data_IF_232516368422
#
_entry.id   IF_232516368422
#
_cell.length_a   1.000
_cell.length_b   1.000
_cell.length_c   1.000
_cell.angle_alpha   90.00
_cell.angle_beta   90.00
_cell.angle_gamma   90.00
#
_symmetry.space_group_name_H-M   'P 1'
#
loop_
_entity.id
_entity.type
_entity.pdbx_description
1 polymer ?
#
# COMPACT_ATOMS: atom_id res chain seq x y z
N UNK A 1 26.67 13.47 19.72
CA UNK A 1 25.80 13.82 19.13
C UNK A 1 24.89 12.75 18.21
N UNK A 2 24.09 12.49 18.21
CA UNK A 2 23.17 11.97 17.40
C UNK A 2 22.58 12.51 16.43
N UNK A 3 23.07 12.95 15.33
CA UNK A 3 22.15 13.78 14.13
C UNK A 3 21.05 12.81 13.68
N UNK A 4 20.02 13.31 14.35
CA UNK A 4 18.58 12.55 13.44
C UNK A 4 18.73 13.39 12.23
N UNK A 5 18.27 12.68 11.48
CA UNK A 5 17.93 12.69 10.20
C UNK A 5 16.63 14.40 9.90
N UNK A 6 15.87 14.28 11.19
CA UNK A 6 15.30 15.43 10.93
C UNK A 6 15.53 16.26 11.79
N UNK A 7 16.49 16.58 12.73
CA UNK A 7 16.54 17.61 13.45
C UNK A 7 16.90 19.12 13.41
N UNK A 8 16.60 19.54 11.98
CA UNK A 8 17.47 20.83 11.65
C UNK A 8 16.86 21.79 12.44
N UNK A 9 16.02 21.96 12.97
CA UNK A 9 14.95 23.25 13.82
C UNK A 9 15.04 23.20 15.26
N UNK A 10 15.10 21.95 15.59
CA UNK A 10 15.44 21.58 17.38
C UNK A 10 16.68 21.57 18.18
N UNK A 11 16.86 22.49 18.61
CA UNK A 11 17.63 22.15 19.84
C UNK A 11 17.53 21.19 21.09
N UNK A 12 16.74 20.30 21.04
CA UNK A 12 16.05 19.42 22.32
C UNK A 12 15.96 18.37 21.73
N UNK A 13 16.59 16.77 22.24
CA UNK A 13 16.04 15.78 22.15
C UNK A 13 14.98 15.58 21.94
N UNK A 14 14.05 14.89 21.30
CA UNK A 14 12.46 14.20 20.91
C UNK A 14 12.63 13.28 22.65
N UNK A 15 11.30 13.36 23.13
CA UNK A 15 11.10 13.12 24.43
C UNK A 15 10.39 11.22 23.66
N UNK A 16 11.21 10.08 24.45
CA UNK A 16 11.33 9.05 24.38
C UNK A 16 9.31 8.77 24.21
N UNK A 17 8.41 9.12 24.90
CA UNK A 17 6.93 8.78 24.46
C UNK A 17 6.35 9.16 23.31
N UNK A 18 6.87 10.81 23.10
CA UNK A 18 6.46 11.12 21.48
C UNK A 18 6.91 9.82 20.25
N UNK A 19 8.40 9.35 20.53
CA UNK A 19 9.14 8.35 19.76
C UNK A 19 8.48 7.26 19.77
N UNK A 20 7.88 7.06 20.73
CA UNK A 20 6.76 6.00 20.57
C UNK A 20 5.44 5.50 19.85
N UNK A 21 4.85 7.01 20.52
CA UNK A 21 3.85 7.60 19.72
C UNK A 21 3.70 7.41 18.33
N UNK A 22 4.51 7.73 17.14
CA UNK A 22 5.27 8.17 16.49
C UNK A 22 5.72 7.19 15.25
N UNK A 23 6.11 6.43 15.98
CA UNK A 23 6.46 4.69 15.28
C UNK A 23 5.79 3.96 15.20
N UNK A 24 5.55 3.78 13.00
CA UNK A 24 4.98 2.86 12.68
C UNK A 24 5.69 2.01 12.63
N UNK A 25 6.80 1.55 12.59
CA UNK A 25 7.51 0.06 12.00
C UNK A 25 6.76 -1.05 12.76
N UNK A 26 5.73 -1.46 13.76
CA UNK A 26 5.20 -2.15 14.03
C UNK A 26 4.16 -3.15 12.98
N UNK A 27 3.66 -1.96 12.17
CA UNK A 27 2.77 -2.12 11.22
C UNK A 27 3.34 -2.00 9.93
N UNK A 28 3.88 -0.67 9.46
CA UNK A 28 4.73 -0.68 8.43
C UNK A 28 5.87 -1.61 7.36
N UNK A 29 5.88 -2.22 8.54
CA UNK A 29 7.69 -2.91 8.20
C UNK A 29 7.04 -4.24 6.44
N UNK A 30 5.52 -4.61 7.07
CA UNK A 30 4.88 -4.99 5.31
C UNK A 30 5.27 -4.64 4.46
N UNK A 31 5.35 -2.75 4.14
CA UNK A 31 5.51 -2.33 3.31
C UNK A 31 7.16 -2.10 2.85
N UNK A 32 8.22 -2.89 3.19
CA UNK A 32 9.63 -2.93 2.82
C UNK A 32 10.08 -3.73 1.48
N UNK A 33 9.38 -4.44 1.04
CA UNK A 33 9.28 -4.65 -0.07
C UNK A 33 9.10 -3.32 -1.63
N UNK A 34 8.01 -3.29 -1.25
CA UNK A 34 7.35 -1.89 -2.17
C UNK A 34 8.25 -0.70 -2.33
N UNK A 35 8.16 -0.69 -0.63
CA UNK A 35 9.58 0.87 -0.94
C UNK A 35 10.86 0.95 -1.32
N UNK A 36 11.42 -0.47 -1.61
CA UNK A 36 12.62 -1.02 -1.71
C UNK A 36 11.95 -1.05 -3.45
N UNK A 37 11.09 -1.25 -4.19
CA UNK A 37 10.89 -1.04 -5.60
C UNK A 37 10.46 0.60 -5.93
N UNK A 38 10.17 1.21 -5.07
CA UNK A 38 9.69 2.52 -5.51
C UNK A 38 11.09 3.34 -5.40
N UNK A 39 12.24 2.95 -4.43
CA UNK A 39 13.43 3.35 -4.66
C UNK A 39 13.86 3.06 -5.63
N UNK A 40 14.05 1.99 -5.91
CA UNK A 40 14.71 1.89 -7.16
C UNK A 40 14.67 2.55 -8.39
N UNK A 41 12.66 2.43 -8.32
CA UNK A 41 12.07 3.30 -9.90
C UNK A 41 12.82 4.62 -9.54
N UNK A 42 12.75 5.13 -8.56
CA UNK A 42 12.93 6.82 -8.03
C UNK A 42 14.41 7.46 -8.26
N UNK A 43 14.90 6.34 -8.16
CA UNK A 43 16.90 6.33 -8.11
C UNK A 43 17.13 6.24 -9.81
N UNK A 44 16.23 5.13 -10.19
CA UNK A 44 16.50 5.16 -11.77
C UNK A 44 16.14 6.32 -12.30
N UNK A 45 14.93 7.09 -12.52
CA UNK A 45 14.20 7.95 -12.92
C UNK A 45 15.13 9.49 -12.92
N UNK A 46 15.65 9.46 -11.17
CA UNK A 46 16.82 10.52 -11.25
C UNK A 46 18.27 10.26 -11.88
N UNK A 47 18.54 9.23 -12.54
CA UNK A 47 19.82 9.03 -13.36
C UNK A 47 19.54 9.42 -15.10
N UNK A 48 17.96 8.74 -15.14
CA UNK A 48 17.75 9.15 -16.73
C UNK A 48 17.45 10.63 -17.08
N UNK A 49 16.96 11.53 -15.57
CA UNK A 49 16.96 13.18 -15.87
C UNK A 49 17.94 13.82 -15.76
N UNK A 50 19.15 13.54 -15.64
CA UNK A 50 20.59 13.54 -15.47
C UNK A 50 20.52 14.31 -14.28
N UNK A 51 19.83 13.77 -12.85
CA UNK A 51 20.07 14.48 -11.92
C UNK A 51 21.20 13.83 -10.61
N UNK A 52 21.06 12.53 -10.77
CA UNK A 52 22.60 12.22 -10.49
C UNK A 52 23.10 10.98 -11.36
N UNK A 53 24.51 10.53 -11.70
CA UNK A 53 25.76 9.96 -12.66
C UNK A 53 24.82 8.26 -12.34
N UNK A 54 25.37 7.63 -13.49
CA UNK A 54 24.77 6.19 -13.80
C UNK A 54 25.35 5.40 -12.36
N UNK A 55 26.46 5.74 -12.37
CA UNK A 55 27.80 5.05 -11.29
C UNK A 55 27.15 5.08 -9.85
N UNK A 56 26.34 6.17 -9.49
CA UNK A 56 25.89 6.36 -8.44
C UNK A 56 24.35 5.51 -8.26
N UNK A 57 23.46 5.63 -9.19
CA UNK A 57 22.57 4.57 -9.56
C UNK A 57 22.77 3.81 -9.16
N UNK A 58 23.70 3.04 -9.94
CA UNK A 58 23.87 1.58 -10.01
C UNK A 58 24.40 1.02 -8.41
N UNK A 59 25.18 1.96 -7.65
CA UNK A 59 25.40 1.72 -6.65
C UNK A 59 24.56 1.72 -5.41
N UNK A 60 23.47 2.65 -5.35
CA UNK A 60 22.46 2.89 -4.88
C UNK A 60 21.38 1.55 -4.97
N UNK A 61 21.24 1.40 -6.17
CA UNK A 61 20.22 0.05 -6.24
C UNK A 61 20.76 -1.47 -5.89
N UNK A 62 22.08 -1.45 -5.95
CA UNK A 62 22.79 -2.23 -5.30
C UNK A 62 22.79 -2.32 -3.70
N UNK A 63 22.91 -1.45 -3.40
CA UNK A 63 22.44 -1.90 -1.87
C UNK A 63 21.35 -1.66 -1.44
N UNK A 64 20.37 -1.01 -2.37
CA UNK A 64 18.75 -1.70 -1.72
C UNK A 64 18.59 -3.33 -2.42
N UNK A 65 19.12 -4.00 -3.04
CA UNK A 65 18.89 -5.13 -3.58
C UNK A 65 19.26 -6.11 -2.08
N UNK A 66 20.50 -5.65 -1.80
CA UNK A 66 21.15 -6.47 -0.74
C UNK A 66 20.31 -6.31 0.57
N UNK A 67 19.74 -4.74 0.68
CA UNK A 67 18.69 -4.59 1.81
C UNK A 67 17.28 -5.45 1.62
N UNK A 68 16.91 -6.05 0.41
CA UNK A 68 15.81 -6.25 0.07
C UNK A 68 16.47 -7.98 0.55
N UNK A 69 17.39 -8.29 -0.08
CA UNK A 69 17.83 -9.71 0.49
C UNK A 69 18.40 -10.32 2.34
N UNK A 70 18.25 -9.28 2.95
CA UNK A 70 18.60 -9.24 4.56
C UNK A 70 16.91 -9.05 5.00
N UNK A 71 16.49 -8.38 4.53
CA UNK A 71 14.95 -8.36 4.93
C UNK A 71 14.08 -9.96 3.89
N UNK A 72 14.43 -10.35 3.17
CA UNK A 72 13.70 -11.57 3.22
C UNK A 72 14.50 -12.88 3.77
N UNK A 73 15.37 -12.63 3.78
CA UNK A 73 16.45 -13.55 4.97
C UNK A 73 16.44 -13.89 6.06
N UNK A 74 15.46 -12.62 6.64
CA UNK A 74 14.91 -12.20 7.78
C UNK A 74 16.30 -11.79 9.14
N UNK A 75 17.60 -11.47 8.25
CA UNK A 75 18.22 -11.11 8.57
C UNK A 75 18.16 -8.90 9.46
N UNK A 76 17.43 -8.57 9.10
CA UNK A 76 17.27 -7.64 9.02
C UNK A 76 16.61 -7.05 9.94
N UNK A 77 17.14 -6.38 11.11
CA UNK A 77 16.53 -5.77 12.34
C UNK A 77 15.96 -4.51 12.35
N UNK A 78 14.16 -4.37 12.51
CA UNK A 78 13.64 -3.26 12.52
C UNK A 78 13.89 -2.40 13.78
N UNK A 79 14.52 -1.21 13.50
CA UNK A 79 14.89 -0.42 15.40
C UNK A 79 13.50 0.52 15.38
N UNK A 80 13.16 0.35 16.13
CA UNK A 80 12.01 0.95 16.85
C UNK A 80 12.61 2.58 16.44
N UNK A 81 13.74 2.94 17.00
CA UNK A 81 14.33 4.24 17.19
C UNK A 81 14.21 5.13 16.10
N UNK A 82 14.22 4.54 14.70
CA UNK A 82 13.94 4.85 13.26
C UNK A 82 12.65 5.03 12.86
N UNK A 83 11.77 4.90 13.83
CA UNK A 83 10.39 5.47 13.19
C UNK A 83 9.39 4.39 12.30
N UNK A 84 9.59 4.70 11.14
CA UNK A 84 9.19 3.83 10.27
C UNK A 84 10.09 2.93 9.29
N UNK A 85 9.67 2.24 8.63
CA UNK A 85 10.00 1.28 7.79
C UNK A 85 10.75 2.17 6.66
N UNK A 86 10.94 3.08 5.91
CA UNK A 86 11.75 3.91 5.15
C UNK A 86 13.26 4.79 5.78
N UNK A 87 13.05 4.80 6.82
CA UNK A 87 14.17 5.48 7.61
C UNK A 87 14.93 4.10 8.54
N UNK A 88 13.99 2.93 8.24
CA UNK A 88 14.87 1.86 8.59
C UNK A 88 16.00 1.18 7.27
N UNK A 89 14.72 1.57 6.37
CA UNK A 89 15.90 1.21 4.43
C UNK A 89 16.86 2.15 4.50
N UNK A 90 16.42 3.26 4.60
CA UNK A 90 17.65 4.51 4.29
C UNK A 90 18.56 4.50 5.27
N UNK A 91 18.38 4.02 6.83
CA UNK A 91 19.37 3.96 7.46
C UNK A 91 20.77 2.65 6.79
N UNK A 92 20.13 1.60 6.93
CA UNK A 92 20.54 -0.03 6.57
C UNK A 92 21.28 0.55 4.91
N UNK A 93 21.24 1.12 4.21
CA UNK A 93 21.50 1.55 3.17
C UNK A 93 22.79 2.44 3.53
N UNK A 94 22.75 3.38 4.25
CA UNK A 94 24.02 4.40 4.30
C UNK A 94 24.93 3.71 5.07
N UNK A 95 25.10 2.51 5.54
CA UNK A 95 25.16 1.59 6.49
C UNK A 95 26.61 0.69 5.42
N UNK A 96 25.52 0.40 4.30
CA UNK A 96 26.24 -0.44 3.23
C UNK A 96 26.99 0.60 2.32
N UNK A 97 26.57 1.56 1.87
CA UNK A 97 27.05 2.74 0.41
C UNK A 97 27.56 3.65 1.13
N UNK A 98 27.94 4.19 2.79
CA UNK A 98 27.98 5.82 3.25
C UNK A 98 27.20 6.23 2.41
N UNK A 99 27.70 7.91 2.75
CA UNK A 99 26.85 9.05 2.69
C UNK A 99 26.29 9.61 0.99
N UNK A 100 26.80 8.72 -0.16
CA UNK A 100 25.79 8.08 -1.05
C UNK A 100 24.56 8.02 -1.29
N UNK A 101 23.82 7.51 -0.19
CA UNK A 101 22.65 7.09 -0.14
C UNK A 101 21.46 7.80 0.08
N UNK A 102 22.42 9.19 0.53
CA UNK A 102 21.45 10.08 0.87
C UNK A 102 20.67 10.59 -0.19
N UNK A 103 21.72 10.50 -1.51
CA UNK A 103 20.79 10.68 -2.76
C UNK A 103 19.47 10.62 -3.48
N UNK A 104 19.41 9.25 -2.95
CA UNK A 104 18.00 8.61 -2.77
C UNK A 104 16.55 9.25 -2.67
N UNK A 105 16.99 10.19 -1.89
CA UNK A 105 15.65 11.43 -0.84
C UNK A 105 15.67 12.28 -2.15
N UNK A 106 16.71 12.80 -2.78
CA UNK A 106 16.52 13.63 -3.77
C UNK A 106 15.36 14.01 -4.40
N UNK A 107 14.65 15.11 -4.69
CA UNK A 107 13.10 15.67 -5.16
C UNK A 107 12.06 14.22 -4.93
N UNK A 108 12.49 13.92 -3.92
CA UNK A 108 10.89 13.27 -3.18
C UNK A 108 10.85 13.65 -1.80
N UNK A 109 9.32 13.21 -0.98
CA UNK A 109 9.00 13.61 -0.26
C UNK A 109 8.72 12.05 0.83
N UNK A 110 8.46 11.76 2.11
CA UNK A 110 7.93 10.85 2.29
C UNK A 110 6.59 11.29 2.26
N UNK A 111 5.76 11.91 1.76
CA UNK A 111 4.48 11.66 1.44
C UNK A 111 4.16 11.23 0.35
N UNK A 112 4.76 11.54 -1.04
CA UNK A 112 4.87 10.96 -2.14
C UNK A 112 4.91 9.39 -2.39
N UNK A 113 6.36 9.09 -1.39
CA UNK A 113 7.03 7.90 -1.21
C UNK A 113 5.73 7.02 -0.82
N UNK A 114 5.08 7.17 0.78
CA UNK A 114 4.46 6.06 1.29
C UNK A 114 3.14 6.17 0.96
N UNK A 115 2.45 7.04 -0.58
CA UNK A 115 1.56 7.23 -0.64
C UNK A 115 1.29 6.20 -2.11
N UNK A 116 2.82 5.57 -2.95
CA UNK A 116 2.87 4.98 -3.48
C UNK A 116 3.36 3.52 -3.11
N UNK A 117 3.75 3.31 -2.09
CA UNK A 117 4.11 1.98 -1.74
C UNK A 117 2.81 1.24 -1.02
N UNK A 118 1.84 2.26 -0.30
CA UNK A 118 0.41 1.68 0.05
C UNK A 118 -0.39 1.32 -1.32
N UNK A 119 0.03 2.05 -2.09
CA UNK A 119 -0.75 1.64 -3.47
C UNK A 119 -0.50 0.44 -4.43
N UNK A 120 0.80 0.23 -4.24
CA UNK A 120 1.64 -1.36 -4.11
C UNK A 120 1.05 -2.60 -4.23
N UNK A 121 1.12 -2.20 -2.73
CA UNK A 121 0.60 -2.78 -1.31
C UNK A 121 -0.41 -3.47 -1.78
N UNK A 122 -1.23 -2.76 -1.71
CA UNK A 122 -3.09 -2.23 -1.85
C UNK A 122 -3.06 -3.47 -3.37
N UNK A 123 -2.64 -3.29 -4.51
CA UNK A 123 -2.73 -3.43 -5.60
C UNK A 123 -2.03 -5.23 -5.71
N UNK A 124 -1.34 -5.42 -5.15
CA UNK A 124 -0.93 -7.28 -4.93
C UNK A 124 -2.09 -7.70 -3.86
N UNK A 125 -2.53 -7.30 -2.72
CA UNK A 125 -3.28 -7.63 -2.07
C UNK A 125 -4.42 -7.93 -2.32
N UNK A 126 -4.89 -7.04 -3.04
CA UNK A 126 -7.08 -7.21 -3.84
C UNK A 126 -6.39 -8.29 -4.38
N UNK A 127 -5.41 -8.14 -5.63
CA UNK A 127 -5.29 -9.53 -6.52
C UNK A 127 -4.89 -10.56 -6.12
N UNK A 128 -4.28 -11.19 -4.90
CA UNK A 128 -4.41 -12.64 -4.43
C UNK A 128 -6.20 -12.42 -3.21
N UNK A 129 -6.26 -11.27 -2.82
CA UNK A 129 -8.12 -11.65 -2.64
C UNK A 129 -8.87 -12.36 -3.54
N UNK A 130 -8.46 -11.62 -5.05
CA UNK A 130 -9.67 -11.56 -5.89
C UNK A 130 -9.37 -13.13 -5.70
N UNK A 131 -8.24 -14.12 -6.14
CA UNK A 131 -7.71 -15.19 -6.34
C UNK A 131 -7.88 -16.07 -5.24
N UNK A 132 -8.44 -16.21 -4.04
CA UNK A 132 -8.76 -16.97 -3.25
C UNK A 132 -10.48 -16.33 -3.05
N UNK A 133 -10.67 -15.15 -3.52
CA UNK A 133 -12.66 -15.44 -3.94
C UNK A 133 -12.84 -16.30 -4.92
N UNK A 134 -12.35 -16.85 -5.84
CA UNK A 134 -12.49 -17.58 -7.62
C UNK A 134 -12.41 -18.78 -6.92
N UNK A 135 -11.49 -18.88 -5.87
CA UNK A 135 -11.04 -20.55 -5.54
C UNK A 135 -12.31 -20.83 -4.59
N UNK A 136 -13.05 -20.28 -3.44
CA UNK A 136 -14.14 -20.19 -2.63
C UNK A 136 -15.52 -20.30 -3.88
N UNK A 137 -15.49 -19.76 -4.63
CA UNK A 137 -16.71 -19.61 -5.83
C UNK A 137 -17.01 -21.07 -5.87
N UNK A 138 -15.11 -21.58 -6.95
CA UNK A 138 -15.07 -22.75 -7.43
C UNK A 138 -15.77 -24.16 -6.42
N UNK A 139 -15.21 -24.25 -5.45
CA UNK A 139 -15.56 -24.79 -4.33
C UNK A 139 -16.62 -24.93 -3.87
N UNK A 140 -17.54 -23.75 -3.37
CA UNK A 140 -18.98 -23.54 -3.45
C UNK A 140 -19.87 -23.97 -4.72
N UNK A 141 -19.05 -24.00 -6.07
CA UNK A 141 -20.26 -24.82 -6.91
C UNK A 141 -20.05 -25.57 -7.23
N UNK A 142 -19.14 -26.50 -7.07
CA UNK A 142 -18.68 -27.71 -7.09
C UNK A 142 -19.80 -28.31 -5.87
N UNK A 143 -19.92 -27.71 -4.63
CA UNK A 143 -21.04 -28.38 -3.54
C UNK A 143 -22.28 -28.25 -4.04
N UNK A 144 -22.85 -27.40 -4.31
CA UNK A 144 -23.80 -26.84 -4.66
C UNK A 144 -24.27 -27.83 -6.22
N UNK A 145 -23.19 -28.55 -6.96
CA UNK A 145 -23.73 -29.44 -7.77
C UNK A 145 -23.78 -30.89 -7.43
N UNK A 146 -22.97 -30.97 -5.88
CA UNK A 146 -22.79 -32.23 -5.40
C UNK A 146 -24.09 -32.52 -4.86
N UNK A 147 -24.69 -31.73 -4.43
CA UNK A 147 -25.84 -31.22 -3.29
C UNK A 147 -27.04 -30.66 -4.38
N UNK A 148 -27.11 -30.32 -5.71
CA UNK A 148 -28.57 -30.37 -6.21
C UNK A 148 -29.70 -30.23 -5.75
N UNK A 149 -30.08 -31.61 -5.35
CA UNK A 149 -31.75 -32.67 -5.06
C UNK A 149 -31.53 -32.91 -3.44
N UNK A 150 -30.96 -32.43 -2.90
CA UNK A 150 -30.68 -32.50 -1.46
C UNK A 150 -31.98 -31.24 -1.16
N UNK A 151 -33.00 -31.80 -0.51
CA UNK A 151 -33.90 -30.48 0.09
C UNK A 151 -33.78 -30.52 1.30
N UNK A 152 -33.77 -28.70 1.63
CA UNK A 152 -34.28 -28.31 2.77
C UNK A 152 -35.15 -27.49 3.13
N UNK A 153 -35.33 -27.19 4.43
CA UNK A 153 -36.29 -25.61 4.28
C UNK A 153 -35.80 -24.05 4.45
N UNK A 154 -36.11 -23.70 3.74
CA UNK A 154 -35.75 -21.90 3.45
C UNK A 154 -36.46 -21.44 4.51
N UNK A 155 -35.94 -20.35 5.39
CA UNK A 155 -36.48 -19.73 6.17
C UNK A 155 -36.61 -17.99 6.11
N UNK A 156 -37.47 -17.87 6.40
CA UNK A 156 -37.61 -16.12 6.42
C UNK A 156 -38.02 -15.56 7.73
N UNK A 157 -37.91 -14.47 8.54
CA UNK A 157 -37.73 -14.16 9.99
C UNK A 157 -37.24 -15.02 11.07
N UNK A 158 -36.75 -16.17 10.66
CA UNK A 158 -36.65 -17.37 11.51
C UNK A 158 -37.80 -18.68 11.59
N UNK A 159 -38.63 -18.22 10.39
CA UNK A 159 -39.82 -19.28 10.41
C UNK A 159 -39.53 -19.97 9.15
N UNK A 160 -39.91 -21.36 9.04
CA UNK A 160 -39.75 -21.61 7.88
C UNK A 160 -40.56 -21.52 6.75
N UNK A 161 -39.82 -21.25 6.00
CA UNK A 161 -41.07 -20.78 4.35
C UNK A 161 -41.85 -22.21 3.32
N UNK A 162 -39.69 -21.93 1.89
CA UNK A 162 -40.08 -22.36 1.23
C UNK A 162 -39.13 -23.39 1.22
N UNK A 163 -39.39 -24.55 0.67
CA UNK A 163 -38.25 -25.97 0.65
C UNK A 163 -37.78 -24.85 -0.73
N UNK A 164 -36.62 -25.47 -0.49
CA UNK A 164 -35.48 -25.26 -1.07
C UNK A 164 -34.28 -26.49 -1.18
N UNK A 165 -33.33 -26.21 -2.34
CA UNK A 165 -31.51 -27.11 -2.05
C UNK A 165 -30.86 -26.47 -1.46
N UNK A 166 -30.16 -27.28 -0.69
CA UNK A 166 -28.45 -27.21 -0.55
C UNK A 166 -27.82 -26.72 -1.88
N UNK A 167 -28.16 -26.76 -2.83
CA UNK A 167 -27.17 -26.08 -4.12
C UNK A 167 -27.99 -25.04 -3.89
N UNK A 168 -29.22 -24.79 -3.95
CA UNK A 168 -29.31 -23.59 -4.17
C UNK A 168 -29.00 -22.23 -3.20
N UNK A 169 -29.26 -23.17 -1.70
CA UNK A 169 -28.44 -21.94 -1.27
C UNK A 169 -26.96 -21.73 -1.14
N UNK A 170 -26.36 -22.80 -1.67
CA UNK A 170 -24.83 -22.79 -1.64
C UNK A 170 -24.35 -21.50 -2.77
N UNK A 171 -25.43 -21.37 -4.28
CA UNK A 171 -25.21 -20.67 -4.99
C UNK A 171 -25.48 -19.12 -5.21
N UNK A 172 -26.41 -19.18 -3.49
CA UNK A 172 -26.32 -17.60 -3.16
C UNK A 172 -25.54 -16.70 -3.02
N UNK A 173 -24.39 -17.90 -1.91
CA UNK A 173 -23.07 -17.18 -1.85
C UNK A 173 -21.80 -17.04 -2.93
N UNK A 174 -22.18 -17.84 -3.85
CA UNK A 174 -21.23 -17.25 -5.26
C UNK A 174 -21.84 -16.06 -5.95
N UNK A 175 -22.88 -16.00 -5.69
CA UNK A 175 -23.26 -14.31 -6.32
C UNK A 175 -22.71 -13.58 -5.23
N UNK A 176 -22.94 -13.70 -4.14
CA UNK A 176 -22.48 -12.61 -3.36
C UNK A 176 -21.13 -11.95 -3.57
N UNK A 177 -20.28 -13.23 -3.41
CA UNK A 177 -19.10 -13.28 -3.43
C UNK A 177 -18.24 -12.97 -4.58
N UNK A 178 -19.19 -13.06 -5.76
CA UNK A 178 -19.38 -12.45 -6.86
C UNK A 178 -19.24 -11.01 -7.15
N UNK A 179 -20.01 -10.20 -6.29
CA UNK A 179 -20.45 -8.74 -6.45
C UNK A 179 -19.34 -8.33 -5.88
N UNK A 180 -18.74 -8.72 -4.58
CA UNK A 180 -17.20 -8.51 -3.42
C UNK A 180 -16.69 -8.41 -4.64
N UNK A 181 -15.88 -9.72 -5.83
CA UNK A 181 -14.92 -9.67 -6.11
C UNK A 181 -14.95 -8.53 -7.43
N UNK A 182 -16.11 -8.38 -8.06
CA UNK A 182 -16.40 -6.90 -8.65
C UNK A 182 -15.79 -5.73 -7.89
N UNK A 183 -16.33 -5.23 -6.63
CA UNK A 183 -15.94 -4.14 -6.36
C UNK A 183 -14.46 -4.33 -6.02
N UNK A 184 -13.60 -5.30 -5.91
CA UNK A 184 -12.15 -5.01 -5.23
C UNK A 184 -11.68 -4.91 -7.14
N UNK A 185 -12.10 -5.96 -8.53
CA UNK A 185 -11.55 -5.75 -9.23
C UNK A 185 -11.51 -4.37 -9.80
N UNK A 186 -12.81 -3.74 -9.48
CA UNK A 186 -12.84 -2.10 -9.64
C UNK A 186 -12.25 -1.00 -9.03
N UNK A 187 -11.76 -1.06 -7.41
CA UNK A 187 -11.05 -0.36 -6.90
C UNK A 187 -9.62 -0.49 -7.53
N UNK A 188 -9.16 -1.85 -8.26
CA UNK A 188 -8.05 -1.51 -9.22
C UNK A 188 -7.80 -0.54 -9.98
N UNK A 189 -8.65 -0.23 -10.24
CA UNK A 189 -8.84 0.84 -11.73
C UNK A 189 -8.39 2.15 -10.76
N UNK A 190 -9.32 2.41 -9.89
CA UNK A 190 -8.54 4.16 -9.09
C UNK A 190 -7.42 3.85 -8.39
N UNK A 191 -6.73 2.65 -8.18
CA UNK A 191 -4.98 2.57 -7.51
C UNK A 191 -4.17 2.47 -8.57
N UNK A 192 -5.05 2.22 -10.19
CA UNK A 192 -3.72 2.32 -11.01
C UNK A 192 -3.07 3.82 -11.72
N UNK A 193 -2.73 4.69 -10.68
CA UNK A 193 -2.39 5.83 -11.06
C UNK A 193 -1.05 6.22 -10.05
N UNK A 194 0.20 6.38 -10.66
CA UNK A 194 1.45 6.63 -9.63
C UNK A 194 1.30 7.94 -8.84
N UNK A 195 1.39 7.92 -7.34
CA UNK A 195 1.98 9.26 -7.00
C UNK A 195 3.19 10.42 -6.93
N UNK A 196 3.89 9.56 -7.14
CA UNK A 196 5.64 9.66 -6.89
C UNK A 196 5.79 10.57 -7.82
N UNK A 197 6.46 11.39 -7.30
CA UNK A 197 7.01 12.93 -8.05
C UNK A 197 5.88 14.05 -7.54
N UNK A 198 4.81 13.34 -6.84
CA UNK A 198 4.45 14.90 -6.39
C UNK A 198 5.28 15.45 -5.11
N UNK A 199 6.21 14.92 -4.92
CA UNK A 199 7.16 14.84 -3.25
C UNK A 199 6.32 15.61 -2.19
N UNK A 200 6.47 16.73 -1.56
CA UNK A 200 5.71 17.10 -0.44
C UNK A 200 3.88 16.86 -0.59
N UNK A 201 3.67 17.90 -1.70
CA UNK A 201 2.74 18.36 -2.12
C UNK A 201 2.23 19.06 -3.56
N UNK A 202 3.14 19.84 -3.89
CA UNK A 202 3.16 20.67 -4.88
C UNK A 202 4.23 20.26 -6.41
N UNK A 203 4.80 19.23 -6.06
CA UNK A 203 5.78 18.65 -7.15
C UNK A 203 7.34 19.07 -6.96
N UNK A 204 8.23 19.28 -7.45
CA UNK A 204 9.86 19.75 -7.03
C UNK A 204 10.22 20.28 -8.61
N UNK A 205 10.98 21.37 -8.25
CA UNK A 205 11.77 22.07 -9.22
C UNK A 205 12.91 20.98 -10.38
N UNK A 206 13.32 20.04 -9.84
CA UNK A 206 13.90 18.81 -10.34
C UNK A 206 13.28 18.61 -11.76
N UNK A 207 14.38 18.39 -12.75
CA UNK A 207 13.26 17.82 -13.78
C UNK A 207 13.22 16.27 -13.81
N UNK A 208 12.47 15.70 -12.94
CA UNK A 208 12.14 14.33 -13.20
C UNK A 208 10.82 14.01 -13.93
N UNK A 209 10.85 12.76 -14.65
CA UNK A 209 10.03 11.85 -14.95
C UNK A 209 9.21 11.00 -14.65
N UNK A 210 8.22 11.54 -14.08
CA UNK A 210 6.79 11.22 -13.47
C UNK A 210 6.07 9.85 -14.49
N UNK A 211 6.36 10.18 -15.42
CA UNK A 211 5.54 8.72 -16.37
C UNK A 211 6.64 7.63 -16.57
N UNK A 212 8.06 8.42 -16.87
CA UNK A 212 9.25 6.88 -16.44
C UNK A 212 9.07 6.08 -15.16
N UNK A 213 8.91 6.88 -14.12
CA UNK A 213 9.10 6.08 -12.89
C UNK A 213 7.32 5.69 -12.52
N UNK A 214 6.38 5.80 -12.98
CA UNK A 214 5.26 5.15 -13.13
C UNK A 214 4.95 3.95 -13.61
N UNK A 215 5.74 3.79 -15.08
CA UNK A 215 5.39 3.00 -15.95
C UNK A 215 7.08 2.04 -15.38
N UNK A 216 7.95 2.22 -14.64
CA UNK A 216 8.73 1.52 -14.07
C UNK A 216 8.43 0.25 -12.79
N UNK A 217 7.01 1.24 -12.39
CA UNK A 217 6.25 0.54 -10.80
C UNK A 217 5.13 -0.47 -11.75
N UNK A 218 4.51 -0.43 -13.17
CA UNK A 218 3.97 -0.54 -13.14
C UNK A 218 2.16 0.13 -13.27
N UNK A 219 2.33 1.15 -13.08
CA UNK A 219 1.29 1.81 -12.95
C UNK A 219 0.80 2.60 -14.33
N UNK A 220 -0.36 2.76 -14.66
CA UNK A 220 -0.93 3.01 -16.22
C UNK A 220 -0.13 4.66 -16.04
N UNK A 221 -0.36 5.60 -15.13
CA UNK A 221 -0.02 7.08 -15.36
C UNK A 221 0.41 7.68 -14.11
N UNK A 222 1.03 8.45 -13.79
CA UNK A 222 1.21 9.42 -12.98
C UNK A 222 -0.72 10.37 -12.78
N UNK A 223 -0.58 10.47 -11.18
CA UNK A 223 -1.74 11.14 -10.50
C UNK A 223 -1.82 12.40 -11.28
N UNK A 224 -2.64 13.38 -11.63
CA UNK A 224 -2.93 14.05 -12.36
C UNK A 224 -2.55 15.32 -11.05
N UNK A 225 -3.24 15.40 -10.24
CA UNK A 225 -3.44 16.29 -9.30
C UNK A 225 -2.10 16.07 -7.89
N UNK A 226 -0.91 16.88 -7.87
CA UNK A 226 0.23 16.59 -6.99
C UNK A 226 -0.37 16.67 -5.52
N UNK A 227 -1.33 17.28 -4.45
CA UNK A 227 -2.66 17.47 -3.79
C UNK A 227 -3.14 16.45 -3.49
N UNK A 228 -4.17 15.94 -4.18
CA UNK A 228 -4.47 14.80 -4.06
C UNK A 228 -3.87 13.75 -4.51
N UNK A 229 -2.71 13.31 -4.73
CA UNK A 229 -1.41 12.27 -5.37
C UNK A 229 -1.08 11.71 -3.75
N UNK A 230 -0.90 12.89 -2.76
CA UNK A 230 -0.16 12.26 -1.27
C UNK A 230 -1.39 12.57 -0.65
N UNK A 231 -2.57 12.76 -0.20
CA UNK A 231 -3.61 13.10 0.34
C UNK A 231 -4.23 12.01 0.26
N UNK A 232 -4.97 11.05 -1.11
CA UNK A 232 -6.22 10.22 -1.49
C UNK A 232 -5.26 8.98 -0.69
N UNK A 233 -6.93 8.18 0.03
CA UNK A 233 -6.55 7.23 0.49
C UNK A 233 -8.03 6.28 0.33
N UNK A 234 -7.94 6.65 -0.64
CA UNK A 234 -10.06 6.52 -0.66
C UNK A 234 -10.23 4.88 -0.85
N UNK A 235 -9.25 4.09 -1.47
CA UNK A 235 -8.89 2.72 -1.24
C UNK A 235 -9.28 2.02 0.03
N UNK A 236 -8.94 2.73 1.29
CA UNK A 236 -9.01 2.36 2.09
C UNK A 236 -10.38 2.88 2.99
N UNK A 237 -10.64 3.63 2.73
CA UNK A 237 -12.18 4.13 3.34
C UNK A 237 -13.03 3.66 3.23
N UNK A 238 -13.50 2.45 1.78
CA UNK A 238 -14.19 1.45 1.75
C UNK A 238 -14.28 0.31 2.42
N UNK A 239 -13.12 -0.07 3.53
CA UNK A 239 -12.72 -1.39 3.92
C UNK A 239 -13.02 -0.83 5.62
N UNK A 240 -12.63 0.62 5.85
CA UNK A 240 -13.51 0.91 7.55
C UNK A 240 -14.04 2.09 7.59
N UNK A 241 -15.14 1.71 8.76
CA UNK A 241 -16.27 2.65 8.88
C UNK A 241 -15.02 3.69 9.65
N UNK A 242 -15.67 5.38 8.84
CA UNK A 242 -14.63 5.91 9.73
C UNK A 242 -15.20 6.55 10.79
N UNK A 243 -15.01 7.23 11.57
CA UNK A 243 -15.66 8.15 12.91
C UNK A 243 -17.24 8.81 12.02
N UNK A 244 -16.80 9.94 11.20
CA UNK A 244 -17.70 10.33 9.91
C UNK A 244 -19.12 9.50 9.51
N UNK A 245 -18.69 8.45 9.30
CA UNK A 245 -19.89 7.47 8.81
C UNK A 245 -21.04 7.12 9.52
N UNK A 246 -20.19 6.92 11.42
CA UNK A 246 -21.00 6.67 12.60
C UNK A 246 -21.62 8.30 12.82
N UNK A 247 -21.21 9.23 12.67
CA UNK A 247 -21.48 11.24 12.93
C UNK A 247 -22.45 10.98 11.93
N UNK A 248 -22.90 10.68 10.81
CA UNK A 248 -23.71 11.35 10.02
C UNK A 248 -25.04 10.10 9.92
N UNK A 249 -24.85 8.37 10.74
CA UNK A 249 -25.90 8.21 11.08
C UNK A 249 -27.10 8.29 12.29
N UNK A 250 -26.43 9.44 13.19
CA UNK A 250 -27.01 9.67 14.58
C UNK A 250 -27.79 11.00 13.72
N UNK A 251 -27.80 11.70 12.99
CA UNK A 251 -28.55 13.10 12.62
C UNK A 251 -29.80 12.26 12.34
N UNK A 252 -30.82 12.75 13.64
CA UNK A 252 -32.26 12.40 12.90
C UNK A 252 -33.38 13.21 12.06
N UNK A 253 -33.82 11.63 11.39
CA UNK A 253 -34.44 11.78 10.12
C UNK A 253 -35.67 12.92 10.94
N UNK A 254 -35.40 13.61 11.55
CA UNK A 254 -36.93 14.07 12.10
C UNK A 254 -36.78 15.99 12.26
N UNK A 255 -36.62 16.47 11.08
CA UNK A 255 -37.34 18.14 11.18
C UNK A 255 -37.88 18.49 9.83
#
# INVERSE_FOLDING_TARGET
MTNKMWGGRFSKATNELLEDLNASIKYDYRLAKYDIEVSIAHIMMLAKSGVIQKEECNLIVDGLKKVQKEISDGKFEFKKKLEDIHMNIESRLTEIIGPIAGKLHTARSRNDQVATDIRLFLIEKINGLVELIEENQKTLSQQALDNFDAIMPGYTHLQIAQPITLGHHLLSYVELFNRDKLRLTDSLKRLDESPLGAAAMAGTSYPIDREYSAKLLGFNKPMSNSIDAVSSRDCLLYTSPSPRDVEESRIPSSA
#
